data_IF_390016015175
#
_entry.id   IF_390016015175
#
_cell.length_a   1.000
_cell.length_b   1.000
_cell.length_c   1.000
_cell.angle_alpha   90.00
_cell.angle_beta   90.00
_cell.angle_gamma   90.00
#
_symmetry.space_group_name_H-M   'P 1'
#
loop_
_entity.id
_entity.type
_entity.pdbx_description
1 polymer ?
#
# COMPACT_ATOMS: atom_id res chain seq x y z
N UNK A 1 35.21 47.53 13.33
CA UNK A 1 33.97 47.70 13.20
C UNK A 1 33.44 46.28 12.71
N UNK A 2 33.71 45.19 12.23
CA UNK A 2 32.96 44.36 11.96
C UNK A 2 31.78 43.47 12.96
N UNK A 3 32.47 43.09 14.18
CA UNK A 3 31.94 42.38 14.48
C UNK A 3 30.44 42.65 15.05
N UNK A 4 29.62 44.08 15.12
CA UNK A 4 28.08 44.69 15.44
C UNK A 4 27.67 44.30 14.23
N UNK A 5 27.84 44.81 13.15
CA UNK A 5 27.32 44.45 11.99
C UNK A 5 27.07 42.52 11.82
N UNK A 6 27.75 41.59 11.94
CA UNK A 6 27.45 40.49 12.48
C UNK A 6 26.44 40.42 13.14
N UNK A 7 26.13 40.87 14.41
CA UNK A 7 25.13 40.49 15.36
C UNK A 7 24.07 40.55 14.79
N UNK A 8 23.76 41.80 14.07
CA UNK A 8 22.31 42.29 13.49
C UNK A 8 21.85 41.35 12.01
N UNK A 9 23.09 41.31 11.24
CA UNK A 9 22.43 40.40 10.57
C UNK A 9 22.40 38.82 11.17
N UNK A 10 22.74 38.30 11.90
CA UNK A 10 22.64 36.80 12.44
C UNK A 10 21.02 37.29 12.46
N UNK A 11 20.51 38.14 13.84
CA UNK A 11 19.57 38.59 14.20
C UNK A 11 18.33 38.57 12.92
N UNK A 12 18.29 39.28 12.28
CA UNK A 12 17.65 39.41 10.71
C UNK A 12 16.88 38.07 10.42
N UNK A 13 18.55 37.45 9.86
CA UNK A 13 18.47 35.84 9.33
C UNK A 13 17.83 34.88 10.37
N UNK A 14 17.50 34.87 11.83
CA UNK A 14 16.74 34.31 13.23
C UNK A 14 15.22 34.87 12.85
N UNK A 15 14.74 36.00 12.87
CA UNK A 15 13.84 36.61 12.02
C UNK A 15 12.89 35.99 11.09
N UNK A 16 13.94 36.33 9.95
CA UNK A 16 13.61 35.63 8.93
C UNK A 16 13.02 33.70 8.33
N UNK A 17 14.14 33.48 9.30
CA UNK A 17 13.62 31.76 9.88
C UNK A 17 12.14 31.38 10.45
N UNK A 18 12.59 32.56 11.72
CA UNK A 18 11.26 32.11 12.84
C UNK A 18 9.84 32.93 11.32
N UNK A 19 9.87 33.74 11.05
CA UNK A 19 8.40 33.84 10.25
C UNK A 19 8.35 32.37 9.23
N UNK A 20 9.09 32.11 8.16
CA UNK A 20 9.25 30.68 7.24
C UNK A 20 8.60 29.99 8.25
N UNK A 21 9.11 29.21 9.19
CA UNK A 21 8.60 28.67 10.25
C UNK A 21 7.16 28.14 11.06
N UNK A 22 7.07 29.57 11.22
CA UNK A 22 5.47 30.14 11.38
C UNK A 22 4.38 30.30 10.42
N UNK A 23 5.08 30.41 9.19
CA UNK A 23 3.91 30.38 7.75
C UNK A 23 4.11 28.87 7.65
N UNK A 24 4.63 27.87 7.54
CA UNK A 24 4.95 26.40 7.75
C UNK A 24 3.95 25.44 8.41
N UNK A 25 4.01 26.69 9.48
CA UNK A 25 3.15 25.59 10.86
C UNK A 25 1.11 25.84 10.12
N UNK A 26 1.22 27.11 10.25
CA UNK A 26 -0.56 27.27 9.88
C UNK A 26 -0.62 26.69 8.36
N UNK A 27 0.24 26.95 7.16
CA UNK A 27 0.06 25.43 5.94
C UNK A 27 -0.21 24.50 6.28
N UNK A 28 0.31 23.97 7.40
CA UNK A 28 0.40 22.26 8.03
C UNK A 28 -0.93 22.29 8.50
N UNK A 29 -1.60 23.23 9.39
CA UNK A 29 -2.53 23.39 10.18
C UNK A 29 -3.98 23.34 9.40
N UNK A 30 -4.05 24.47 8.45
CA UNK A 30 -4.92 24.11 7.15
C UNK A 30 -4.65 23.00 6.67
N UNK A 31 -4.41 22.73 6.14
CA UNK A 31 -4.39 21.49 5.39
C UNK A 31 -4.72 20.43 6.05
N UNK A 32 -4.33 20.29 7.88
CA UNK A 32 -5.27 19.44 8.23
C UNK A 32 -6.62 19.53 8.72
N UNK A 33 -7.05 20.98 8.65
CA UNK A 33 -8.74 21.45 8.74
C UNK A 33 -9.35 20.72 7.51
N UNK A 34 -8.38 20.82 6.27
CA UNK A 34 -8.93 20.59 5.05
C UNK A 34 -9.44 18.81 5.06
N UNK A 35 -8.32 17.99 5.25
CA UNK A 35 -8.60 16.78 5.53
C UNK A 35 -9.32 16.37 6.21
N UNK A 36 -9.65 16.65 7.45
CA UNK A 36 -10.78 16.71 8.67
C UNK A 36 -11.73 17.38 8.12
N UNK A 37 -12.00 17.74 7.28
CA UNK A 37 -13.32 18.59 6.17
C UNK A 37 -13.34 17.58 5.29
N UNK A 38 -12.69 17.02 4.63
CA UNK A 38 -12.95 16.11 3.76
C UNK A 38 -13.28 14.71 4.31
N UNK A 39 -13.01 14.32 5.21
CA UNK A 39 -13.12 13.37 6.32
C UNK A 39 -14.58 13.46 6.87
N UNK A 40 -14.99 13.94 7.06
CA UNK A 40 -16.26 14.65 7.57
C UNK A 40 -17.31 14.40 6.34
N UNK A 41 -17.20 15.11 5.33
CA UNK A 41 -17.71 15.10 3.76
C UNK A 41 -17.83 13.22 3.13
N UNK A 42 -16.89 12.66 3.62
CA UNK A 42 -16.74 11.15 3.27
C UNK A 42 -17.79 10.57 4.24
N UNK A 43 -17.74 10.73 5.57
CA UNK A 43 -18.95 10.24 6.28
C UNK A 43 -20.18 10.54 6.23
N UNK A 44 -20.10 11.61 5.95
CA UNK A 44 -22.22 11.98 5.57
C UNK A 44 -22.18 11.54 4.49
N UNK A 45 -21.34 11.50 3.50
CA UNK A 45 -21.26 10.95 2.03
C UNK A 45 -21.78 9.19 2.57
N UNK A 46 -21.20 8.70 3.30
CA UNK A 46 -21.60 7.32 3.64
C UNK A 46 -22.73 6.99 4.12
N UNK A 47 -23.14 8.29 4.51
CA UNK A 47 -24.72 8.28 5.26
C UNK A 47 -25.85 8.59 4.29
N UNK A 48 -25.49 8.95 3.54
CA UNK A 48 -26.31 8.98 2.64
C UNK A 48 -26.23 7.52 1.19
N UNK A 49 -27.32 6.28 1.66
CA UNK A 49 -26.89 5.07 1.33
C UNK A 49 -27.81 5.20 0.30
N UNK A 50 -27.87 6.53 -1.16
CA UNK A 50 -28.11 6.20 -2.11
C UNK A 50 -27.02 6.29 -3.52
N UNK A 51 -25.51 6.76 -3.25
CA UNK A 51 -24.89 7.22 -4.27
C UNK A 51 -23.15 6.52 -4.03
N UNK A 52 -23.23 4.90 -3.49
CA UNK A 52 -21.95 4.16 -3.77
C UNK A 52 -22.12 3.53 -4.51
N UNK A 53 -21.91 3.40 -5.89
CA UNK A 53 -22.30 3.21 -6.88
C UNK A 53 -20.75 3.04 -7.42
N UNK A 54 -19.92 1.95 -6.45
CA UNK A 54 -18.55 2.04 -6.92
C UNK A 54 -18.28 1.03 -8.79
N UNK A 55 -17.55 1.70 -9.34
CA UNK A 55 -17.18 1.26 -10.58
C UNK A 55 -17.54 -0.17 -10.54
N UNK A 56 -16.61 -0.85 -9.57
CA UNK A 56 -16.54 -2.25 -9.73
C UNK A 56 -17.97 -3.18 -9.33
N UNK A 57 -18.34 -2.55 -8.68
CA UNK A 57 -20.11 -2.95 -8.41
C UNK A 57 -20.78 -3.30 -9.71
N UNK A 58 -20.52 -2.30 -10.43
CA UNK A 58 -21.66 -2.11 -12.09
C UNK A 58 -20.90 -3.05 -12.75
N UNK A 59 -19.63 -3.03 -12.94
CA UNK A 59 -18.45 -3.96 -13.65
C UNK A 59 -19.28 -5.21 -13.29
N UNK A 60 -18.97 -5.91 -12.11
CA UNK A 60 -19.14 -7.12 -11.75
C UNK A 60 -18.31 -8.20 -11.80
N UNK A 61 -17.45 -7.77 -11.18
CA UNK A 61 -15.75 -8.05 -11.92
C UNK A 61 -15.67 -9.72 -11.27
N UNK A 62 -15.41 -10.73 -12.35
CA UNK A 62 -15.20 -12.00 -12.13
C UNK A 62 -13.30 -11.94 -11.37
N UNK A 63 -13.36 -12.74 -10.62
CA UNK A 63 -12.46 -13.27 -9.26
C UNK A 63 -10.94 -13.21 -10.33
N UNK A 64 -10.83 -13.45 -11.58
CA UNK A 64 -9.35 -13.23 -12.19
C UNK A 64 -9.33 -11.85 -12.90
N UNK A 65 -10.62 -11.15 -13.24
CA UNK A 65 -10.49 -9.44 -13.46
C UNK A 65 -9.68 -8.90 -11.80
N UNK A 66 -10.37 -9.11 -10.90
CA UNK A 66 -9.76 -8.61 -9.63
C UNK A 66 -8.81 -8.83 -9.30
N UNK A 67 -8.42 -9.96 -9.58
CA UNK A 67 -6.60 -10.58 -8.99
C UNK A 67 -5.70 -9.92 -9.99
N UNK A 68 -5.96 -9.89 -11.16
CA UNK A 68 -5.33 -8.99 -12.30
C UNK A 68 -5.82 -7.21 -11.82
N UNK A 69 -6.10 -6.88 -11.95
CA UNK A 69 -6.38 -5.98 -10.88
C UNK A 69 -5.34 -5.54 -9.87
N UNK A 70 -5.78 -6.16 -8.64
CA UNK A 70 -4.45 -5.96 -7.73
C UNK A 70 -3.20 -6.05 -8.01
N UNK A 71 -3.03 -7.72 -8.96
CA UNK A 71 -1.60 -7.38 -9.77
C UNK A 71 -1.43 -6.43 -10.23
N UNK A 72 -1.49 -5.90 -10.98
CA UNK A 72 -1.24 -4.06 -11.55
C UNK A 72 -1.05 -3.18 -10.39
N UNK A 73 -2.20 -3.79 -9.62
CA UNK A 73 -1.83 -1.99 -8.18
C UNK A 73 -0.28 -2.14 -7.40
N UNK A 74 -0.33 -3.94 -7.48
CA UNK A 74 0.72 -3.86 -6.61
C UNK A 74 2.21 -4.08 -7.37
N UNK A 75 1.94 -4.49 -8.74
CA UNK A 75 3.24 -4.15 -9.39
C UNK A 75 3.36 -2.93 -9.93
N UNK A 76 2.97 -1.69 -9.61
CA UNK A 76 3.05 -0.37 -10.08
C UNK A 76 4.26 -0.10 -9.40
N UNK A 77 5.42 0.98 -9.92
CA UNK A 77 6.66 1.22 -10.13
C UNK A 77 6.53 2.74 -10.02
N UNK A 78 6.80 3.59 -9.15
CA UNK A 78 7.47 5.18 -9.28
C UNK A 78 8.97 5.12 -8.88
N UNK A 79 9.32 5.77 -9.85
CA UNK A 79 10.76 6.12 -10.09
C UNK A 79 11.51 4.62 -9.53
N UNK A 80 11.20 3.48 -10.54
CA UNK A 80 11.64 2.25 -9.93
C UNK A 80 11.26 1.86 -8.96
N UNK A 81 10.64 2.49 -7.96
CA UNK A 81 10.62 1.32 -6.62
C UNK A 81 9.43 1.20 -6.58
N UNK A 82 8.63 -0.32 -5.78
CA UNK A 82 7.85 -0.69 -5.87
C UNK A 82 6.82 0.16 -4.86
N UNK A 83 6.26 1.17 -4.40
CA UNK A 83 6.12 1.77 -3.82
C UNK A 83 4.47 1.40 -3.11
N UNK A 84 3.70 0.60 -3.86
CA UNK A 84 2.36 0.31 -3.46
C UNK A 84 2.66 -1.53 -2.18
N UNK A 85 3.53 -2.09 -3.10
CA UNK A 85 3.72 -3.32 -2.62
C UNK A 85 4.66 -2.94 -1.74
N UNK A 86 5.55 -2.53 -0.73
CA UNK A 86 6.58 -1.50 -0.25
C UNK A 86 5.26 -1.71 1.12
N UNK A 87 4.26 -0.20 0.99
CA UNK A 87 3.33 -0.11 1.99
C UNK A 87 2.51 -1.27 2.17
N UNK A 88 2.11 -2.50 0.93
CA UNK A 88 1.51 -3.40 1.41
C UNK A 88 1.86 -4.39 2.65
N UNK A 89 3.32 -4.48 2.13
CA UNK A 89 3.97 -5.87 3.21
C UNK A 89 4.14 -4.93 4.29
N UNK A 90 4.76 -3.99 4.73
CA UNK A 90 4.72 -3.18 5.89
C UNK A 90 3.66 -3.04 6.60
N UNK A 91 1.91 -3.16 6.26
CA UNK A 91 1.34 -2.92 6.76
C UNK A 91 0.37 -4.41 7.06
N UNK A 92 0.78 -5.35 6.01
CA UNK A 92 -0.08 -6.80 6.18
C UNK A 92 0.95 -7.67 6.86
N UNK A 93 2.30 -7.49 6.03
CA UNK A 93 2.98 -8.98 6.34
C UNK A 93 4.10 -8.34 7.33
N UNK A 94 4.63 -6.87 7.92
CA UNK A 94 5.71 -6.59 8.58
C UNK A 94 5.58 -7.81 10.26
N UNK A 95 4.26 -7.99 10.70
CA UNK A 95 3.59 -8.56 12.02
C UNK A 95 3.81 -10.11 11.79
N UNK A 96 4.29 -10.91 10.74
CA UNK A 96 4.21 -12.06 10.20
C UNK A 96 5.69 -12.19 10.48
N UNK A 97 6.87 -11.16 10.34
CA UNK A 97 8.29 -12.04 10.04
C UNK A 97 8.42 -10.86 8.66
N UNK A 98 8.19 -10.07 8.07
CA UNK A 98 8.39 -9.65 6.80
C UNK A 98 9.42 -8.67 6.99
N UNK A 99 10.33 -9.02 6.20
CA UNK A 99 11.51 -7.85 6.54
C UNK A 99 11.14 -7.48 5.18
N UNK A 100 10.77 -5.95 5.24
CA UNK A 100 10.63 -5.06 4.73
C UNK A 100 12.41 -4.66 3.66
N UNK A 101 13.55 -4.65 3.61
CA UNK A 101 14.43 -5.23 3.32
C UNK A 101 14.61 -6.37 2.22
N UNK A 102 13.68 -6.82 1.97
CA UNK A 102 13.48 -8.21 1.02
C UNK A 102 13.04 -7.61 -0.12
N UNK A 103 12.38 -6.74 -0.08
CA UNK A 103 11.67 -5.69 -1.41
C UNK A 103 12.53 -5.21 -2.08
N UNK A 104 13.73 -5.90 -3.33
CA UNK A 104 14.22 -5.44 -4.37
C UNK A 104 13.42 -5.31 -5.86
N UNK A 105 13.46 -7.05 -6.45
CA UNK A 105 13.03 -6.50 -7.57
C UNK A 105 11.71 -8.06 -8.18
N UNK A 106 10.32 -7.50 -6.82
CA UNK A 106 9.58 -8.67 -6.73
C UNK A 106 9.20 -9.07 -8.16
N UNK A 107 8.81 -10.16 -8.40
CA UNK A 107 7.72 -10.67 -10.08
C UNK A 107 6.33 -11.19 -9.25
N UNK A 108 5.51 -10.50 -9.91
CA UNK A 108 4.54 -10.23 -9.67
C UNK A 108 3.36 -11.61 -11.03
N UNK A 109 2.73 -12.03 -10.37
CA UNK A 109 1.70 -13.23 -11.11
C UNK A 109 0.45 -13.53 -11.01
N UNK A 110 -0.86 -13.18 -11.93
CA UNK A 110 -1.78 -13.63 -11.25
C UNK A 110 -1.99 -14.67 -12.68
N UNK A 111 -3.53 -15.46 -11.89
CA UNK A 111 -3.97 -16.42 -12.01
C UNK A 111 -2.85 -17.56 -12.61
N UNK A 112 -1.58 -17.44 -12.28
CA UNK A 112 -0.52 -18.50 -12.99
C UNK A 112 -0.90 -19.40 -11.64
N UNK A 113 -0.94 -20.75 -12.10
CA UNK A 113 -0.88 -22.19 -11.14
C UNK A 113 -2.13 -22.52 -10.34
N UNK A 114 -3.45 -21.51 -10.94
CA UNK A 114 -4.45 -21.06 -10.28
C UNK A 114 -3.77 -20.94 -9.50
N UNK A 115 -3.16 -19.72 -9.05
CA UNK A 115 -2.88 -18.66 -7.43
C UNK A 115 -3.75 -17.29 -8.08
N UNK A 116 -4.45 -16.45 -7.13
CA UNK A 116 -4.91 -15.47 -7.52
C UNK A 116 -3.96 -14.08 -8.14
N UNK A 117 -3.22 -14.35 -7.10
CA UNK A 117 -1.88 -13.31 -6.93
C UNK A 117 -0.82 -14.02 -6.37
N UNK A 118 0.43 -14.26 -7.19
CA UNK A 118 1.49 -14.94 -6.63
C UNK A 118 2.96 -13.91 -6.68
N UNK A 119 3.37 -13.11 -5.81
CA UNK A 119 4.60 -12.67 -5.67
C UNK A 119 5.64 -13.41 -5.18
N UNK A 120 7.24 -13.12 -5.73
CA UNK A 120 7.82 -13.73 -5.98
C UNK A 120 9.10 -12.97 -5.98
N UNK A 121 10.15 -12.97 -4.78
CA UNK A 121 11.80 -12.93 -5.15
C UNK A 121 12.35 -13.76 -4.28
N UNK A 122 13.98 -13.42 -4.04
CA UNK A 122 15.15 -14.34 -4.07
C UNK A 122 14.46 -14.95 -2.21
N UNK A 123 13.66 -13.73 -1.80
CA UNK A 123 13.64 -14.14 0.03
C UNK A 123 12.56 -14.16 0.22
N UNK A 124 11.51 -14.39 -0.11
CA UNK A 124 10.35 -14.89 0.05
C UNK A 124 9.21 -15.04 -1.07
N UNK A 125 8.15 -15.71 -1.14
CA UNK A 125 7.11 -15.59 -1.75
C UNK A 125 5.58 -15.58 -1.22
N UNK A 126 4.76 -14.80 -1.57
CA UNK A 126 3.52 -14.00 -1.39
C UNK A 126 2.18 -14.50 -2.40
N UNK A 127 1.25 -15.06 -1.54
CA UNK A 127 0.28 -15.90 -1.96
C UNK A 127 -0.59 -15.28 -1.66
N UNK A 128 -0.87 -14.26 -2.82
CA UNK A 128 -2.91 -13.55 -1.69
C UNK A 128 -4.00 -14.10 -2.53
N UNK A 129 -4.42 -14.95 -1.74
CA UNK A 129 -6.13 -15.29 -2.50
C UNK A 129 -7.15 -14.60 -2.19
N UNK A 130 -7.94 -14.36 -3.15
CA UNK A 130 -8.97 -13.39 -3.07
C UNK A 130 -10.38 -14.44 -3.15
N UNK A 131 -10.87 -14.04 -2.09
CA UNK A 131 -12.36 -14.67 -2.21
C UNK A 131 -13.70 -14.14 -2.19
N UNK A 132 -13.93 -13.66 -3.84
CA UNK A 132 -15.18 -12.86 -3.91
C UNK A 132 -16.44 -13.52 -3.74
N UNK A 133 -17.71 -13.05 -4.00
CA UNK A 133 -18.80 -13.96 -3.86
C UNK A 133 -19.08 -15.29 -2.90
N UNK A 134 -18.85 -15.33 -1.71
CA UNK A 134 -19.10 -16.78 -0.54
C UNK A 134 -18.16 -17.62 -1.56
N UNK A 135 -17.23 -17.62 -2.35
CA UNK A 135 -16.33 -18.63 -2.84
C UNK A 135 -15.59 -19.22 -1.46
N UNK A 136 -16.56 -20.89 -1.83
CA UNK A 136 -15.72 -22.04 -0.52
C UNK A 136 -13.89 -22.26 -0.26
N UNK A 137 -13.27 -22.37 0.05
CA UNK A 137 -11.86 -22.84 0.01
C UNK A 137 -11.79 -24.48 -0.53
N UNK A 138 -11.39 -24.72 -1.50
CA UNK A 138 -11.21 -25.97 -2.33
C UNK A 138 -10.44 -26.71 -1.08
N UNK A 139 -11.09 -28.02 -1.03
CA UNK A 139 -10.06 -28.70 0.02
C UNK A 139 -8.57 -28.77 -0.33
N UNK A 140 -7.83 -29.08 0.29
CA UNK A 140 -6.26 -28.61 0.52
C UNK A 140 -5.76 -27.62 -0.73
N UNK A 141 -6.72 -26.88 -1.08
CA UNK A 141 -5.78 -25.39 -1.98
C UNK A 141 -4.56 -24.82 -0.83
N UNK A 142 -4.47 -24.17 -0.11
CA UNK A 142 -3.39 -23.83 0.38
C UNK A 142 -2.44 -25.04 0.40
N UNK A 143 -2.61 -26.04 0.87
CA UNK A 143 -1.49 -27.04 0.84
C UNK A 143 -0.79 -27.26 -0.70
N UNK A 144 -1.66 -27.11 -1.66
CA UNK A 144 -1.26 -27.37 -2.62
C UNK A 144 -0.65 -26.08 -3.17
N UNK A 145 -0.81 -24.55 -2.80
CA UNK A 145 -0.41 -23.39 -2.88
C UNK A 145 1.64 -23.50 -2.61
N UNK A 146 1.19 -23.70 -1.75
CA UNK A 146 2.87 -23.94 -0.82
C UNK A 146 3.77 -25.05 -1.61
N UNK A 147 3.21 -25.96 -1.88
CA UNK A 147 4.23 -26.96 -2.50
C UNK A 147 4.31 -26.88 -4.04
N UNK A 148 3.47 -25.91 -4.83
CA UNK A 148 3.77 -25.31 -6.00
C UNK A 148 5.11 -24.25 -5.89
N UNK A 149 4.68 -23.39 -4.63
CA UNK A 149 5.39 -22.03 -4.04
C UNK A 149 6.78 -22.26 -4.34
N UNK A 150 6.76 -23.93 -3.38
CA UNK A 150 8.50 -24.02 -3.09
C UNK A 150 8.86 -24.55 -4.14
N UNK A 151 8.10 -25.39 -4.86
CA UNK A 151 8.77 -25.63 -6.64
C UNK A 151 9.36 -24.56 -7.01
N UNK A 152 8.61 -23.41 -7.17
CA UNK A 152 8.99 -22.22 -8.04
C UNK A 152 10.18 -21.57 -7.53
N UNK A 153 10.18 -21.26 -6.01
CA UNK A 153 11.23 -20.24 -5.22
C UNK A 153 12.18 -20.69 -4.22
N UNK A 154 13.30 -20.89 -3.98
CA UNK A 154 14.49 -21.15 -3.49
C UNK A 154 13.83 -20.10 -2.04
N UNK A 155 12.67 -20.16 -1.82
CA UNK A 155 12.75 -19.09 -0.28
C UNK A 155 11.93 -20.02 0.43
N UNK A 156 12.77 -19.95 1.88
CA UNK A 156 11.93 -20.77 2.30
C UNK A 156 10.71 -19.63 3.38
N UNK A 157 10.67 -18.70 2.89
CA UNK A 157 9.38 -17.24 3.90
C UNK A 157 8.33 -17.46 2.94
N UNK A 158 7.12 -18.21 2.92
CA UNK A 158 5.85 -18.21 2.21
C UNK A 158 5.22 -17.90 3.00
N UNK A 159 4.47 -16.50 2.48
CA UNK A 159 3.54 -15.71 3.15
C UNK A 159 2.03 -15.95 2.22
N UNK A 160 0.88 -15.91 3.36
CA UNK A 160 -0.47 -16.10 2.88
C UNK A 160 -1.02 -15.26 3.08
N UNK A 161 -1.93 -14.55 2.13
CA UNK A 161 -2.80 -13.34 2.43
C UNK A 161 -4.42 -14.04 1.85
N UNK A 162 -5.12 -14.02 3.05
CA UNK A 162 -6.82 -14.57 2.74
C UNK A 162 -7.51 -12.67 2.58
N UNK A 163 -7.57 -12.45 1.41
CA UNK A 163 -8.32 -11.18 1.35
C UNK A 163 -9.96 -11.74 1.91
N UNK A 164 -10.44 -11.35 2.37
CA UNK A 164 -11.94 -11.52 2.81
C UNK A 164 -12.95 -10.81 2.12
N UNK A 165 -14.32 -11.07 1.94
CA UNK A 165 -15.28 -10.13 1.27
C UNK A 165 -15.13 -8.84 2.32
#
# INVERSE_FOLDING_TARGET
MDKKLTVERIGEIQNVLNEVYCLKCSIIDTLFEYLETIRKMRVEARIDKHCTTNILDILSPTEPLVSKILCSFLSFTQNGKFCLWRSFTDNFLSRCGFDKQWVNQPIFSSEKYRIDVLVQEQHYAVIIENKIHDAIFQRNQLARYIQITKSLSNSDNIFIVLLPK
#
